data_IF_692979529646
#
_entry.id   IF_692979529646
#
_cell.length_a   1.000
_cell.length_b   1.000
_cell.length_c   1.000
_cell.angle_alpha   90.00
_cell.angle_beta   90.00
_cell.angle_gamma   90.00
#
_symmetry.space_group_name_H-M   'P 1'
#
loop_
_entity.id
_entity.type
_entity.pdbx_description
1 polymer ?
#
# COMPACT_ATOMS: atom_id res chain seq x y z
N UNK A 1 26.44 -9.88 22.35
CA UNK A 1 25.30 -9.05 21.89
C UNK A 1 25.72 -7.54 21.81
N UNK A 2 25.18 -6.97 23.34
CA UNK A 2 25.23 -5.63 23.25
C UNK A 2 26.78 -5.34 23.61
N UNK A 3 27.42 -6.51 24.28
CA UNK A 3 28.78 -6.45 24.11
C UNK A 3 29.64 -5.76 22.83
N UNK A 4 29.05 -6.57 21.86
CA UNK A 4 29.82 -6.31 20.15
C UNK A 4 29.07 -4.78 19.59
N UNK A 5 28.10 -4.67 20.01
CA UNK A 5 27.30 -3.51 19.46
C UNK A 5 26.97 -2.28 20.02
N UNK A 6 27.20 -2.31 21.23
CA UNK A 6 26.79 -1.19 22.43
C UNK A 6 25.17 -0.92 22.33
N UNK A 7 24.97 0.33 22.30
CA UNK A 7 23.77 0.90 22.07
C UNK A 7 22.89 0.63 20.85
N UNK A 8 23.78 0.23 19.83
CA UNK A 8 23.41 0.40 18.40
C UNK A 8 22.77 -1.33 18.14
N UNK A 9 22.90 -2.37 19.13
CA UNK A 9 22.51 -3.62 19.05
C UNK A 9 20.87 -3.41 19.50
N UNK A 10 20.22 -4.04 18.44
CA UNK A 10 18.49 -4.83 18.18
C UNK A 10 18.29 -4.88 19.52
N UNK A 11 16.80 -4.67 19.88
CA UNK A 11 16.13 -5.20 20.79
C UNK A 11 16.29 -7.00 20.92
N UNK A 12 16.05 -7.37 21.94
CA UNK A 12 16.30 -8.84 22.04
C UNK A 12 15.37 -9.42 21.14
N UNK A 13 13.98 -9.23 21.21
CA UNK A 13 12.68 -9.72 20.41
C UNK A 13 13.54 -9.62 18.80
N UNK A 14 13.73 -8.55 18.23
CA UNK A 14 13.68 -8.17 16.79
C UNK A 14 15.09 -8.90 16.59
N UNK A 15 16.23 -9.46 17.43
CA UNK A 15 17.38 -10.28 16.91
C UNK A 15 16.64 -12.03 17.19
N UNK A 16 15.89 -11.92 17.94
CA UNK A 16 15.23 -13.65 18.03
C UNK A 16 13.93 -13.60 16.86
N UNK A 17 13.25 -12.94 16.42
CA UNK A 17 12.78 -13.09 15.13
C UNK A 17 13.71 -13.22 13.63
N UNK A 18 14.79 -12.61 13.68
CA UNK A 18 15.42 -12.65 12.88
C UNK A 18 16.04 -14.33 12.46
N UNK A 19 16.49 -14.26 13.43
CA UNK A 19 17.22 -15.80 13.92
C UNK A 19 15.90 -16.83 13.56
N UNK A 20 15.11 -16.75 13.91
CA UNK A 20 14.02 -18.20 13.68
C UNK A 20 13.87 -17.69 11.98
N UNK A 21 13.73 -16.54 11.31
CA UNK A 21 13.66 -16.49 9.96
C UNK A 21 14.64 -17.11 9.11
N UNK A 22 16.04 -16.83 9.32
CA UNK A 22 17.22 -17.73 9.07
C UNK A 22 17.33 -19.13 8.66
N UNK A 23 16.96 -19.76 10.27
CA UNK A 23 16.67 -21.26 10.47
C UNK A 23 15.73 -21.52 9.54
N UNK A 24 14.46 -20.96 9.14
CA UNK A 24 13.49 -21.37 8.11
C UNK A 24 14.28 -21.11 6.73
N UNK A 25 15.33 -21.00 6.52
CA UNK A 25 15.80 -20.97 4.78
C UNK A 25 15.72 -19.36 4.39
N UNK A 26 15.56 -18.87 5.46
CA UNK A 26 15.82 -16.93 4.67
C UNK A 26 17.09 -16.88 4.21
N UNK A 27 17.59 -16.81 3.40
CA UNK A 27 19.02 -16.13 2.62
C UNK A 27 19.15 -14.82 2.21
N UNK A 28 17.74 -14.34 1.97
CA UNK A 28 17.74 -12.89 1.47
C UNK A 28 18.32 -12.28 2.71
N UNK A 29 19.33 -11.31 2.47
CA UNK A 29 19.47 -10.21 3.84
C UNK A 29 18.36 -8.70 3.38
N UNK A 30 18.28 -8.20 2.31
CA UNK A 30 17.65 -7.39 1.73
C UNK A 30 15.85 -7.36 2.59
N UNK A 31 15.62 -6.15 2.91
CA UNK A 31 14.00 -6.18 3.20
C UNK A 31 13.11 -6.87 2.08
N UNK A 32 11.71 -7.71 2.42
CA UNK A 32 11.01 -7.75 1.87
C UNK A 32 10.33 -6.89 1.19
N UNK A 33 9.92 -6.22 0.21
CA UNK A 33 8.92 -5.22 -0.27
C UNK A 33 8.19 -4.82 1.16
N UNK A 34 7.85 -3.82 1.46
CA UNK A 34 7.36 -3.21 2.76
C UNK A 34 5.49 -3.67 1.91
N UNK A 35 4.68 -4.21 2.48
CA UNK A 35 3.29 -3.95 2.03
C UNK A 35 3.25 -2.65 1.93
N UNK A 36 3.42 -1.99 0.77
CA UNK A 36 2.47 -0.97 0.43
C UNK A 36 0.91 -0.39 0.95
N UNK A 37 0.30 0.54 1.06
CA UNK A 37 -1.27 0.87 0.77
C UNK A 37 -1.37 -0.43 -0.49
N UNK A 38 -2.37 -1.29 -0.46
CA UNK A 38 -2.47 -2.21 -1.43
C UNK A 38 -3.25 -1.30 -2.32
N UNK A 39 -2.66 -1.72 -3.99
CA UNK A 39 -3.24 -1.15 -4.91
C UNK A 39 -4.61 -1.33 -5.47
N UNK A 40 -5.37 -2.06 -4.27
CA UNK A 40 -6.27 -3.04 -4.30
C UNK A 40 -7.56 -2.45 -3.71
N UNK A 41 -7.58 -0.68 -3.78
CA UNK A 41 -8.48 0.27 -3.36
C UNK A 41 -9.52 0.55 -4.43
N UNK A 42 -8.97 0.74 -5.98
CA UNK A 42 -9.21 0.88 -7.35
C UNK A 42 -9.78 -0.74 -7.95
N UNK A 43 -10.47 -0.83 -7.94
CA UNK A 43 -11.75 -1.95 -8.47
C UNK A 43 -11.47 -1.78 -9.99
N UNK A 44 -11.51 -2.63 -10.97
CA UNK A 44 -11.95 -2.46 -12.41
C UNK A 44 -13.06 -1.90 -13.07
N UNK A 45 -14.02 -2.40 -11.73
CA UNK A 45 -15.44 -1.92 -12.30
C UNK A 45 -15.50 -0.57 -12.09
N UNK A 46 -15.00 -0.06 -10.67
CA UNK A 46 -14.58 1.33 -10.32
C UNK A 46 -14.13 2.20 -11.68
N UNK A 47 -13.23 2.30 -11.93
CA UNK A 47 -12.97 2.51 -13.52
C UNK A 47 -13.51 2.72 -14.53
N UNK A 48 -14.18 1.49 -14.95
CA UNK A 48 -14.69 1.15 -15.97
C UNK A 48 -16.06 2.19 -15.58
N UNK A 49 -16.56 2.26 -14.53
CA UNK A 49 -17.55 3.19 -14.28
C UNK A 49 -17.08 4.91 -14.33
N UNK A 50 -16.25 5.14 -13.60
CA UNK A 50 -15.71 6.75 -14.21
C UNK A 50 -15.37 6.76 -15.63
N UNK A 51 -14.79 5.84 -16.30
CA UNK A 51 -14.38 5.93 -17.52
C UNK A 51 -15.93 6.21 -18.63
N UNK A 52 -16.85 5.26 -18.27
CA UNK A 52 -17.84 5.82 -18.90
C UNK A 52 -19.00 6.83 -18.70
N UNK A 53 -18.37 7.58 -17.60
CA UNK A 53 -19.24 8.80 -17.25
C UNK A 53 -18.54 9.99 -17.44
N UNK A 54 -17.21 9.88 -18.26
CA UNK A 54 -16.24 10.72 -18.56
C UNK A 54 -16.55 10.98 -20.30
N UNK A 55 -17.22 9.75 -20.51
CA UNK A 55 -17.72 9.68 -21.74
C UNK A 55 -19.05 10.14 -22.12
N UNK A 56 -19.99 9.79 -21.60
CA UNK A 56 -21.38 10.64 -21.46
C UNK A 56 -21.21 12.43 -21.00
N UNK A 57 -20.55 12.72 -19.93
CA UNK A 57 -20.53 13.82 -19.75
C UNK A 57 -19.06 14.60 -19.49
N UNK A 58 -18.65 15.17 -21.02
CA UNK A 58 -16.99 15.65 -20.81
C UNK A 58 -16.90 16.91 -19.68
N UNK A 59 -17.79 17.91 -18.86
CA UNK A 59 -18.36 18.56 -18.33
C UNK A 59 -18.20 17.85 -17.24
N UNK A 60 -18.28 16.88 -16.43
CA UNK A 60 -18.08 16.78 -15.24
C UNK A 60 -17.25 16.52 -13.93
N UNK A 61 -17.68 17.33 -12.86
CA UNK A 61 -16.71 17.43 -11.79
C UNK A 61 -16.08 16.15 -10.71
N UNK A 62 -15.06 15.89 -10.60
CA UNK A 62 -14.69 14.63 -9.59
C UNK A 62 -15.93 14.84 -8.27
N UNK A 63 -17.00 15.61 -7.71
CA UNK A 63 -17.29 15.93 -6.87
C UNK A 63 -18.66 15.10 -7.27
N UNK A 64 -19.29 15.24 -8.44
CA UNK A 64 -20.44 14.40 -9.13
C UNK A 64 -19.92 13.25 -9.28
N UNK A 65 -18.77 12.97 -9.73
CA UNK A 65 -18.52 11.57 -9.72
C UNK A 65 -18.25 10.61 -8.10
N UNK A 66 -17.72 11.24 -7.23
CA UNK A 66 -17.46 10.99 -6.40
C UNK A 66 -19.20 10.82 -5.65
N UNK A 67 -19.70 11.30 -5.47
CA UNK A 67 -21.56 11.31 -4.89
C UNK A 67 -21.98 9.97 -6.29
N UNK A 68 -21.69 10.10 -7.14
CA UNK A 68 -22.93 9.08 -8.01
C UNK A 68 -21.98 7.36 -7.59
N UNK A 69 -20.54 7.44 -7.36
CA UNK A 69 -20.10 6.09 -7.27
C UNK A 69 -19.73 6.03 -5.88
N UNK A 70 -20.06 6.37 -4.91
CA UNK A 70 -20.46 6.50 -3.46
C UNK A 70 -18.97 6.35 -2.93
N UNK A 71 -17.84 7.03 -3.80
CA UNK A 71 -16.38 6.83 -3.37
C UNK A 71 -15.82 8.03 -2.45
N UNK A 72 -14.83 8.16 -1.70
CA UNK A 72 -14.46 9.37 -1.22
C UNK A 72 -13.45 10.08 -2.04
N UNK A 73 -14.15 11.65 -2.14
CA UNK A 73 -13.68 12.34 -2.98
C UNK A 73 -12.42 12.78 -2.99
N UNK A 74 -11.19 12.16 -2.22
CA UNK A 74 -9.92 11.91 -2.30
C UNK A 74 -9.69 10.92 -3.31
N UNK A 75 -10.02 9.79 -3.60
CA UNK A 75 -10.09 9.27 -4.60
C UNK A 75 -9.96 9.41 -5.99
N UNK A 76 -10.80 10.17 -6.25
CA UNK A 76 -11.13 11.10 -7.72
C UNK A 76 -10.66 11.85 -8.05
N UNK A 77 -9.50 12.00 -8.69
CA UNK A 77 -8.58 13.18 -9.57
C UNK A 77 -8.55 13.29 -10.98
N UNK A 78 -9.60 13.98 -11.87
CA UNK A 78 -9.54 14.89 -12.73
C UNK A 78 -8.63 15.63 -13.12
N UNK A 79 -7.70 15.77 -13.86
CA UNK A 79 -7.10 16.48 -14.14
C UNK A 79 -7.73 17.58 -15.47
#
# INVERSE_FOLDING_TARGET
MKEVYGEQCLARCTRFRCCQRYEVGRVNIKDLPRPGQAHVVTNSATISAVDELIRQNRRITAREIAVELSISKGTVCIT
#
